data_IF_490741498511
#
_entry.id   IF_490741498511
#
_cell.length_a   1.000
_cell.length_b   1.000
_cell.length_c   1.000
_cell.angle_alpha   90.00
_cell.angle_beta   90.00
_cell.angle_gamma   90.00
#
_symmetry.space_group_name_H-M   'P 1'
#
loop_
_entity.id
_entity.type
_entity.pdbx_description
1 polymer ?
#
# COMPACT_ATOMS: atom_id res chain seq x y z
N UNK A 1 -71.44 -31.35 56.47
CA UNK A 1 -71.72 -31.76 54.82
C UNK A 1 -72.12 -30.84 53.89
N UNK A 2 -70.47 -30.81 53.14
CA UNK A 2 -70.72 -30.54 51.28
C UNK A 2 -69.64 -30.29 50.94
N UNK A 3 -68.95 -32.02 50.15
CA UNK A 3 -68.33 -32.03 49.01
C UNK A 3 -66.70 -30.64 49.11
N UNK A 4 -65.60 -31.86 49.29
CA UNK A 4 -64.42 -31.78 48.23
C UNK A 4 -64.66 -31.68 47.04
N UNK A 5 -64.28 -31.03 46.38
CA UNK A 5 -63.85 -31.06 44.59
C UNK A 5 -62.67 -30.83 44.75
N UNK A 6 -61.85 -31.80 44.20
CA UNK A 6 -59.98 -31.83 43.72
C UNK A 6 -60.18 -30.90 42.68
N UNK A 7 -59.29 -30.22 42.14
CA UNK A 7 -58.75 -29.31 41.10
C UNK A 7 -57.56 -29.27 40.65
N UNK A 8 -56.87 -30.07 40.31
CA UNK A 8 -55.70 -30.62 39.80
C UNK A 8 -55.45 -29.40 38.96
N UNK A 9 -54.29 -28.02 39.71
CA UNK A 9 -52.92 -27.31 38.70
C UNK A 9 -52.17 -27.74 37.90
N UNK A 10 -52.20 -27.70 36.62
CA UNK A 10 -51.02 -28.06 35.87
C UNK A 10 -50.07 -26.87 35.68
N UNK A 11 -48.78 -27.19 36.57
CA UNK A 11 -47.80 -25.41 36.02
C UNK A 11 -47.50 -25.92 34.99
N UNK A 12 -47.37 -24.52 34.08
CA UNK A 12 -46.96 -24.75 32.54
C UNK A 12 -45.60 -23.66 32.98
N UNK A 13 -44.23 -24.64 32.60
CA UNK A 13 -43.18 -24.26 32.83
C UNK A 13 -42.47 -23.16 31.73
N UNK A 14 -42.91 -21.92 31.60
CA UNK A 14 -42.41 -21.08 30.57
C UNK A 14 -40.58 -21.03 30.72
N UNK A 15 -40.09 -21.73 29.79
CA UNK A 15 -38.93 -21.61 29.96
C UNK A 15 -38.58 -19.99 28.69
N UNK A 16 -37.87 -19.03 29.74
CA UNK A 16 -37.31 -17.99 28.84
C UNK A 16 -35.88 -17.90 28.60
N UNK A 17 -36.10 -18.12 26.79
CA UNK A 17 -35.34 -18.08 25.37
C UNK A 17 -34.73 -16.65 25.80
N UNK A 18 -33.53 -17.05 26.02
CA UNK A 18 -32.51 -15.46 25.40
C UNK A 18 -33.51 -15.27 24.32
N UNK A 19 -33.29 -13.90 24.55
CA UNK A 19 -33.58 -12.81 23.16
C UNK A 19 -32.10 -12.89 22.66
N UNK A 20 -32.24 -13.57 21.44
CA UNK A 20 -31.32 -13.57 20.13
C UNK A 20 -31.15 -11.77 19.42
N UNK A 21 -30.01 -10.86 20.07
CA UNK A 21 -30.28 -9.59 19.29
C UNK A 21 -29.84 -9.51 17.66
N UNK A 22 -30.44 -9.57 16.42
CA UNK A 22 -30.26 -9.41 15.34
C UNK A 22 -29.34 -8.87 15.33
N UNK A 23 -27.96 -9.17 14.29
CA UNK A 23 -26.61 -8.04 14.21
C UNK A 23 -27.22 -7.17 12.85
N UNK A 24 -26.36 -5.64 13.11
CA UNK A 24 -27.04 -4.53 12.23
C UNK A 24 -26.15 -5.37 11.13
N UNK A 25 -27.46 -4.87 9.69
CA UNK A 25 -26.23 -5.33 8.22
C UNK A 25 -25.02 -4.76 8.14
N UNK A 26 -24.08 -5.05 8.46
CA UNK A 26 -22.86 -4.10 8.04
C UNK A 26 -21.56 -4.50 9.01
N UNK A 27 -21.54 -5.43 9.74
CA UNK A 27 -20.23 -5.92 10.62
C UNK A 27 -19.30 -6.92 10.31
N UNK A 28 -18.23 -6.32 9.77
CA UNK A 28 -16.86 -7.09 9.51
C UNK A 28 -16.67 -7.93 10.19
N UNK A 29 -16.45 -9.45 10.17
CA UNK A 29 -15.52 -10.57 10.88
C UNK A 29 -13.94 -10.74 10.15
N UNK A 30 -12.88 -10.30 11.28
CA UNK A 30 -11.51 -10.82 10.67
C UNK A 30 -10.90 -12.22 11.63
N UNK A 31 -10.17 -12.59 11.08
CA UNK A 31 -9.75 -14.29 11.11
C UNK A 31 -8.33 -13.96 10.73
N UNK A 32 -7.53 -14.77 11.15
CA UNK A 32 -6.20 -15.29 10.92
C UNK A 32 -5.85 -16.98 11.13
N UNK A 33 -4.93 -16.97 10.16
CA UNK A 33 -4.60 -18.68 10.04
C UNK A 33 -2.82 -18.73 9.62
N UNK A 34 -2.40 -19.41 10.15
CA UNK A 34 -0.92 -20.16 9.85
C UNK A 34 -0.88 -21.87 9.49
N UNK A 35 -0.30 -21.74 8.11
CA UNK A 35 -0.78 -23.14 7.52
C UNK A 35 1.46 -23.26 7.53
N UNK A 36 1.46 -24.42 8.38
CA UNK A 36 3.16 -24.77 8.10
C UNK A 36 3.28 -25.76 7.00
N UNK A 37 4.19 -26.08 6.46
CA UNK A 37 5.09 -26.64 5.12
C UNK A 37 4.78 -28.55 5.89
N UNK A 38 4.76 -28.42 7.00
CA UNK A 38 5.15 -29.81 7.04
C UNK A 38 3.65 -30.43 7.42
N UNK A 39 2.57 -29.69 7.49
CA UNK A 39 1.18 -29.76 7.76
C UNK A 39 1.02 -30.88 6.18
N UNK A 40 1.28 -31.98 5.85
CA UNK A 40 1.13 -32.53 4.39
C UNK A 40 -0.64 -33.70 3.91
N UNK A 41 -1.03 -32.77 4.96
CA UNK A 41 -2.62 -33.60 4.60
C UNK A 41 -3.68 -32.32 5.81
N UNK A 42 -5.32 -33.27 5.08
CA UNK A 42 -6.01 -32.51 5.71
C UNK A 42 -6.03 -32.71 7.55
N UNK A 43 -5.47 -33.63 8.13
CA UNK A 43 -5.32 -34.61 9.02
C UNK A 43 -4.40 -33.36 10.33
N UNK A 44 -3.42 -33.06 9.66
CA UNK A 44 -3.24 -31.48 10.39
C UNK A 44 -3.17 -30.37 10.17
N UNK A 45 -4.35 -30.37 9.66
CA UNK A 45 -4.95 -28.52 9.23
C UNK A 45 -4.48 -27.57 9.81
N UNK A 46 -3.93 -26.09 9.75
CA UNK A 46 -3.94 -25.17 10.43
C UNK A 46 -5.91 -24.64 10.42
N UNK A 47 -6.13 -24.42 11.54
CA UNK A 47 -7.54 -23.63 11.87
C UNK A 47 -6.99 -22.23 11.95
N UNK A 48 -8.39 -21.40 11.69
CA UNK A 48 -8.46 -19.77 11.62
C UNK A 48 -8.68 -19.41 12.75
N UNK A 49 -8.47 -17.95 13.62
CA UNK A 49 -8.84 -17.38 14.41
C UNK A 49 -10.51 -17.38 14.38
N UNK A 50 -11.08 -16.57 15.93
CA UNK A 50 -12.41 -15.97 15.66
C UNK A 50 -13.56 -16.25 14.82
N UNK A 51 -14.11 -15.76 14.13
CA UNK A 51 -15.27 -15.47 13.25
C UNK A 51 -15.14 -16.71 12.10
N UNK A 52 -14.28 -16.92 11.77
CA UNK A 52 -14.02 -17.98 10.60
C UNK A 52 -13.62 -19.43 11.46
N UNK A 53 -13.32 -19.63 12.97
CA UNK A 53 -12.68 -21.08 13.07
C UNK A 53 -13.85 -21.89 12.95
N UNK A 54 -13.54 -23.35 12.35
CA UNK A 54 -14.25 -24.21 11.96
C UNK A 54 -15.16 -24.04 10.72
N UNK A 55 -15.05 -23.00 10.31
CA UNK A 55 -15.36 -22.64 8.70
C UNK A 55 -14.80 -22.77 7.50
N UNK A 56 -13.66 -23.25 8.25
CA UNK A 56 -12.22 -23.27 6.93
C UNK A 56 -11.12 -23.72 7.67
N UNK A 57 -10.36 -24.96 6.57
CA UNK A 57 -8.98 -25.18 7.07
C UNK A 57 -8.07 -25.01 6.12
N UNK A 58 -6.80 -25.20 6.44
CA UNK A 58 -5.45 -24.84 5.75
C UNK A 58 -4.24 -25.84 5.73
N UNK A 59 -3.98 -26.20 4.34
CA UNK A 59 -2.38 -27.33 4.56
C UNK A 59 -1.85 -27.33 3.39
N UNK A 60 -0.84 -28.22 3.71
CA UNK A 60 -0.06 -27.96 2.75
C UNK A 60 0.20 -29.00 1.82
N UNK A 61 0.39 -29.26 0.89
CA UNK A 61 0.26 -31.06 -0.03
C UNK A 61 0.81 -30.77 -1.33
N UNK A 62 1.49 -31.35 -2.02
CA UNK A 62 2.41 -31.53 -3.42
C UNK A 62 3.10 -30.15 -3.51
N UNK A 63 3.40 -29.54 -2.65
CA UNK A 63 4.42 -27.97 -2.82
C UNK A 63 3.41 -26.97 -3.10
N UNK A 64 2.51 -26.97 -2.27
CA UNK A 64 1.07 -26.00 -2.29
C UNK A 64 1.06 -25.59 -1.36
N UNK A 65 -0.24 -24.71 -0.53
CA UNK A 65 -0.94 -24.23 0.26
C UNK A 65 -2.02 -24.54 0.05
N UNK A 66 -3.13 -25.03 0.67
CA UNK A 66 -4.21 -24.95 0.21
C UNK A 66 -5.66 -24.80 1.02
N UNK A 67 -6.65 -23.60 0.60
CA UNK A 67 -7.98 -23.62 2.37
C UNK A 67 -8.61 -24.52 1.60
N UNK A 68 -9.81 -25.42 1.90
CA UNK A 68 -11.18 -26.06 1.86
C UNK A 68 -11.80 -25.78 3.23
N UNK A 69 -13.06 -26.17 2.76
CA UNK A 69 -14.35 -25.40 3.84
C UNK A 69 -15.14 -24.25 2.97
N UNK A 70 -15.72 -23.27 3.79
CA UNK A 70 -16.23 -22.49 3.22
C UNK A 70 -15.61 -21.30 2.27
N UNK A 71 -14.18 -21.59 1.97
CA UNK A 71 -13.89 -21.26 0.72
C UNK A 71 -12.60 -22.26 0.19
N UNK A 72 -12.64 -22.60 -0.91
CA UNK A 72 -11.86 -23.32 -1.19
C UNK A 72 -10.62 -22.70 -2.61
N UNK A 73 -9.50 -23.09 -2.03
CA UNK A 73 -8.42 -21.69 -3.03
C UNK A 73 -7.24 -22.19 -2.78
N UNK A 74 -6.05 -21.92 -3.12
CA UNK A 74 -4.86 -21.85 -3.08
C UNK A 74 -4.34 -20.80 -2.59
N UNK A 75 -3.53 -20.52 -1.55
CA UNK A 75 -2.89 -19.27 -0.72
C UNK A 75 -1.24 -19.21 -1.75
N UNK A 76 -1.17 -18.18 -2.21
CA UNK A 76 -0.03 -17.38 -3.58
C UNK A 76 1.21 -17.29 -2.31
N UNK A 77 1.25 -16.55 -1.33
CA UNK A 77 1.65 -15.65 -0.96
C UNK A 77 1.37 -15.87 0.72
N UNK A 78 2.36 -15.18 1.74
CA UNK A 78 2.05 -15.38 2.93
C UNK A 78 1.58 -13.93 3.39
N UNK A 79 0.49 -14.10 4.06
CA UNK A 79 -0.77 -12.74 4.41
C UNK A 79 -1.97 -12.35 3.43
N UNK A 80 -1.57 -13.53 2.51
CA UNK A 80 -3.04 -13.32 1.64
C UNK A 80 -4.40 -12.98 2.29
N UNK A 81 -5.54 -12.32 1.70
CA UNK A 81 -6.30 -12.15 2.10
C UNK A 81 -7.63 -12.65 1.24
N UNK A 82 -9.00 -13.64 2.15
CA UNK A 82 -9.76 -14.27 1.13
C UNK A 82 -11.16 -13.36 1.95
N UNK A 83 -11.85 -13.06 1.17
CA UNK A 83 -13.46 -13.06 1.33
C UNK A 83 -14.20 -14.63 2.10
N UNK A 84 -14.67 -14.76 3.04
CA UNK A 84 -15.05 -15.73 3.56
C UNK A 84 -16.29 -15.76 3.56
N UNK A 85 -17.27 -16.79 2.82
CA UNK A 85 -18.90 -17.23 3.04
C UNK A 85 -18.90 -17.95 4.16
N UNK A 86 -18.90 -17.31 5.63
CA UNK A 86 -19.26 -18.50 6.57
C UNK A 86 -20.58 -18.75 7.10
N UNK A 87 -20.81 -19.92 6.82
CA UNK A 87 -22.54 -20.36 7.14
C UNK A 87 -23.32 -20.06 8.57
N UNK A 88 -21.54 -20.22 9.55
CA UNK A 88 -21.93 -20.38 10.84
C UNK A 88 -22.01 -18.47 11.02
N UNK A 89 -21.77 -17.55 10.17
CA UNK A 89 -22.28 -16.00 10.47
C UNK A 89 -22.96 -15.22 9.06
N UNK A 90 -24.01 -16.20 8.37
CA UNK A 90 -24.74 -15.37 7.40
C UNK A 90 -24.73 -13.72 7.07
N UNK A 91 -24.96 -12.94 8.36
CA UNK A 91 -24.45 -11.85 8.13
C UNK A 91 -23.24 -11.09 8.76
N UNK A 92 -22.26 -11.65 8.56
CA UNK A 92 -21.18 -10.75 8.69
C UNK A 92 -20.20 -10.95 7.47
N UNK A 93 -19.47 -10.58 7.01
CA UNK A 93 -18.59 -10.33 5.61
C UNK A 93 -17.20 -10.51 6.68
N UNK A 94 -16.78 -11.90 6.69
CA UNK A 94 -15.10 -12.41 6.85
C UNK A 94 -14.20 -12.20 6.36
N UNK A 95 -13.08 -11.74 6.39
CA UNK A 95 -12.22 -11.86 6.04
C UNK A 95 -11.08 -12.83 6.59
N UNK A 96 -10.63 -13.63 6.16
CA UNK A 96 -9.24 -14.27 6.41
C UNK A 96 -8.18 -13.75 5.92
N UNK A 97 -7.11 -13.53 6.74
CA UNK A 97 -5.36 -13.62 6.41
C UNK A 97 -4.96 -14.61 6.45
N UNK A 98 -4.10 -15.51 5.68
CA UNK A 98 -3.57 -16.29 5.80
C UNK A 98 -2.08 -16.31 5.85
N UNK A 99 -1.05 -16.91 6.60
CA UNK A 99 0.01 -17.00 6.82
C UNK A 99 0.45 -18.08 6.50
N UNK A 100 2.14 -18.15 6.00
CA UNK A 100 2.36 -19.86 5.15
C UNK A 100 3.66 -19.96 6.26
N UNK A 101 4.22 -20.80 6.98
CA UNK A 101 5.53 -20.53 7.53
C UNK A 101 6.06 -21.99 6.77
N UNK A 102 7.48 -22.21 6.48
CA UNK A 102 8.54 -22.96 5.82
C UNK A 102 9.27 -23.20 7.31
N UNK A 103 9.23 -24.55 8.18
CA UNK A 103 10.18 -24.67 9.37
C UNK A 103 11.57 -24.57 8.84
N UNK A 104 12.50 -23.96 9.22
CA UNK A 104 13.80 -23.68 8.83
C UNK A 104 13.71 -22.11 8.35
N UNK A 105 12.51 -21.32 8.21
CA UNK A 105 12.50 -19.95 8.16
C UNK A 105 11.78 -19.60 9.94
N UNK A 106 12.82 -19.42 10.68
CA UNK A 106 12.80 -18.82 11.99
C UNK A 106 12.05 -17.48 11.68
N UNK A 107 10.96 -17.35 12.48
CA UNK A 107 10.34 -16.22 13.01
C UNK A 107 10.92 -14.74 11.93
N UNK A 108 10.67 -14.54 10.77
CA UNK A 108 10.77 -13.32 9.86
C UNK A 108 9.74 -12.82 10.02
N UNK A 109 9.21 -11.73 10.42
CA UNK A 109 8.40 -11.08 10.79
C UNK A 109 8.04 -10.17 9.46
N UNK A 110 7.85 -10.75 8.18
CA UNK A 110 7.79 -9.96 7.14
C UNK A 110 6.03 -10.51 6.54
N UNK A 111 5.46 -9.84 5.57
CA UNK A 111 4.30 -9.96 4.39
C UNK A 111 4.80 -9.35 3.55
N UNK A 112 4.83 -10.36 2.33
CA UNK A 112 5.42 -10.04 1.18
C UNK A 112 3.80 -9.84 0.22
N UNK A 113 3.86 -8.72 -0.36
CA UNK A 113 2.85 -8.49 -1.15
C UNK A 113 3.45 -8.06 -2.70
N UNK A 114 2.85 -8.94 -3.36
CA UNK A 114 3.35 -9.06 -4.78
C UNK A 114 2.32 -9.62 -5.51
N UNK A 115 1.83 -9.49 -6.78
CA UNK A 115 1.84 -9.96 -8.27
C UNK A 115 2.07 -10.76 -8.76
N UNK A 116 1.77 -11.14 -9.95
CA UNK A 116 2.67 -12.05 -11.34
C UNK A 116 3.54 -10.66 -12.01
N UNK A 117 2.88 -9.76 -12.03
CA UNK A 117 3.77 -8.47 -12.67
C UNK A 117 3.08 -7.96 -11.77
N UNK A 118 3.90 -6.17 -12.06
CA UNK A 118 3.62 -4.90 -11.53
C UNK A 118 2.02 -4.44 -11.29
N UNK A 119 1.12 -4.79 -12.07
CA UNK A 119 0.13 -4.19 -12.23
C UNK A 119 -0.74 -4.86 -10.95
N UNK A 120 -0.28 -6.46 -10.95
CA UNK A 120 -0.96 -7.11 -10.08
C UNK A 120 -0.25 -6.87 -8.69
N UNK A 121 0.82 -6.62 -8.31
CA UNK A 121 1.40 -5.91 -7.73
C UNK A 121 0.90 -5.05 -6.53
N UNK A 122 0.75 -3.79 -7.95
CA UNK A 122 -0.73 -2.48 -7.54
C UNK A 122 -1.57 -3.05 -6.92
N UNK A 123 -2.47 -3.95 -7.67
CA UNK A 123 -3.35 -4.80 -7.16
C UNK A 123 -3.46 -4.82 -5.19
N UNK A 124 -2.66 -5.97 -5.39
CA UNK A 124 -2.28 -6.52 -4.19
C UNK A 124 -2.02 -5.31 -3.26
N UNK A 125 -1.42 -4.25 -3.30
CA UNK A 125 -0.89 -3.02 -2.15
C UNK A 125 -2.36 -2.64 -2.23
N UNK A 126 -3.16 -2.46 -3.29
CA UNK A 126 -4.91 -1.94 -2.64
C UNK A 126 -5.64 -2.47 -1.98
N UNK A 127 -5.39 -3.87 -2.35
CA UNK A 127 -6.28 -5.01 -1.39
C UNK A 127 -5.84 -5.13 -0.03
N UNK A 128 -4.46 -4.88 0.14
CA UNK A 128 -3.70 -4.52 1.63
C UNK A 128 -4.13 -3.27 2.39
N UNK A 129 -4.02 -2.20 1.39
CA UNK A 129 -4.56 -0.94 2.32
C UNK A 129 -6.23 -0.79 1.89
N UNK A 130 -6.74 -1.15 1.65
CA UNK A 130 -8.08 -0.63 1.22
C UNK A 130 -9.34 -2.40 1.34
N UNK A 131 -8.97 -3.25 1.98
CA UNK A 131 -9.44 -4.34 2.02
C UNK A 131 -10.92 -4.68 2.01
N UNK A 132 -11.78 -3.10 2.58
CA UNK A 132 -12.95 -2.98 2.38
C UNK A 132 -13.18 -2.26 1.53
N UNK A 133 -12.87 -1.42 0.55
CA UNK A 133 -12.93 -0.55 -0.16
C UNK A 133 -12.41 0.63 -0.11
N UNK A 134 -12.89 1.42 -0.68
CA UNK A 134 -12.36 3.14 -0.28
C UNK A 134 -13.36 3.86 0.57
N UNK A 135 -12.83 4.38 2.34
CA UNK A 135 -13.53 4.83 3.13
C UNK A 135 -13.67 6.48 2.74
N UNK A 136 -12.34 7.09 1.85
CA UNK A 136 -12.76 8.62 1.95
C UNK A 136 -13.82 9.26 1.57
N UNK A 137 -14.26 10.42 1.79
CA UNK A 137 -15.49 10.73 1.25
C UNK A 137 -15.46 11.30 -0.13
N UNK A 138 -14.60 11.32 -0.68
CA UNK A 138 -14.28 11.52 -2.54
C UNK A 138 -14.05 9.83 -2.83
N UNK A 139 -13.54 8.82 -2.25
CA UNK A 139 -13.19 7.61 -2.71
C UNK A 139 -12.85 8.14 -4.24
N UNK A 140 -11.29 8.08 -3.93
CA UNK A 140 -10.48 7.90 -4.96
C UNK A 140 -9.23 7.17 -5.29
N UNK A 141 -9.22 6.64 -6.67
CA UNK A 141 -8.09 5.89 -6.93
C UNK A 141 -7.58 6.80 -8.39
N UNK A 142 -6.23 6.76 -8.17
CA UNK A 142 -5.23 7.42 -8.97
C UNK A 142 -4.16 6.33 -9.92
N UNK A 143 -4.24 6.60 -11.39
CA UNK A 143 -4.11 5.93 -12.38
C UNK A 143 -2.43 6.60 -12.62
N UNK A 144 -1.73 5.91 -13.25
CA UNK A 144 -0.40 5.91 -13.62
C UNK A 144 0.36 4.91 -14.66
N UNK A 145 0.97 5.27 -15.18
CA UNK A 145 1.92 4.44 -15.86
C UNK A 145 2.69 3.53 -15.34
N UNK A 146 2.53 2.29 -15.85
CA UNK A 146 3.39 1.38 -15.47
C UNK A 146 4.69 0.88 -15.65
N UNK A 147 5.16 1.55 -17.01
CA UNK A 147 6.68 0.82 -17.62
C UNK A 147 7.34 2.64 -17.44
N UNK A 148 7.25 3.71 -17.38
CA UNK A 148 7.75 4.90 -17.47
C UNK A 148 6.99 5.42 -16.14
N UNK A 149 7.41 5.51 -15.27
CA UNK A 149 6.18 5.97 -14.00
C UNK A 149 6.98 7.95 -13.73
N UNK A 150 7.18 8.48 -14.68
CA UNK A 150 8.68 9.70 -14.65
C UNK A 150 7.35 10.90 -14.03
N UNK A 151 5.79 10.74 -14.71
CA UNK A 151 4.83 11.34 -14.50
C UNK A 151 4.19 11.13 -12.66
N UNK A 152 4.34 10.04 -12.22
CA UNK A 152 4.14 10.01 -10.94
C UNK A 152 4.93 9.63 -9.61
N UNK A 153 6.50 10.58 -10.13
CA UNK A 153 6.61 10.58 -9.00
C UNK A 153 6.57 11.55 -7.98
N UNK A 154 5.59 12.69 -8.32
CA UNK A 154 4.69 13.83 -7.07
C UNK A 154 3.38 12.62 -6.74
N UNK A 155 2.89 11.70 -7.58
CA UNK A 155 1.59 11.07 -6.83
C UNK A 155 1.55 10.85 -5.65
N UNK A 156 2.54 10.54 -5.03
CA UNK A 156 2.36 10.10 -3.91
C UNK A 156 1.76 10.54 -2.73
N UNK A 157 2.04 12.08 -2.74
CA UNK A 157 1.60 13.24 -2.16
C UNK A 157 0.01 13.51 -2.40
N UNK A 158 -0.56 13.43 -3.57
CA UNK A 158 -1.73 12.90 -4.20
C UNK A 158 -2.69 11.81 -3.19
N UNK A 159 -1.81 10.52 -3.58
CA UNK A 159 -2.12 9.09 -2.76
C UNK A 159 -2.19 9.67 -1.56
N UNK A 160 -1.59 10.11 -0.90
CA UNK A 160 -1.55 10.91 0.67
C UNK A 160 -3.15 11.72 0.75
N UNK A 161 -2.85 12.79 0.28
CA UNK A 161 -3.96 13.66 0.44
C UNK A 161 -5.43 12.94 0.35
N UNK A 162 -5.41 12.15 -0.76
CA UNK A 162 -7.10 11.75 -0.85
C UNK A 162 -7.29 10.59 -0.49
N UNK A 163 -6.15 9.58 0.23
CA UNK A 163 -5.99 8.27 0.85
C UNK A 163 -6.72 7.56 0.02
N UNK A 164 -5.84 7.11 -0.87
CA UNK A 164 -6.15 6.64 -2.34
C UNK A 164 -5.40 5.78 -2.77
N UNK A 165 -5.46 4.75 -3.37
CA UNK A 165 -4.60 3.35 -3.55
C UNK A 165 -3.75 3.81 -5.38
N UNK A 166 -2.65 3.54 -5.90
CA UNK A 166 -2.19 4.03 -7.25
C UNK A 166 -2.43 2.66 -7.96
N UNK A 167 -2.92 2.41 -8.86
CA UNK A 167 -3.21 1.24 -9.92
C UNK A 167 -2.05 1.68 -11.14
N UNK A 168 -1.74 0.85 -11.54
CA UNK A 168 -1.00 0.78 -13.05
C UNK A 168 -1.73 0.52 -14.16
N UNK A 169 -1.30 1.04 -15.22
CA UNK A 169 -1.76 0.76 -16.38
C UNK A 169 -0.86 1.05 -17.43
N UNK A 170 -1.13 0.40 -18.36
CA UNK A 170 0.33 0.65 -20.17
C UNK A 170 -0.30 1.54 -20.56
N UNK A 171 0.47 2.53 -21.44
CA UNK A 171 -0.25 3.87 -22.05
C UNK A 171 -0.97 3.59 -22.81
N UNK A 172 -1.77 2.79 -24.03
CA UNK A 172 -2.84 2.23 -24.39
C UNK A 172 -3.71 1.18 -24.27
N UNK A 173 -3.26 0.40 -23.11
CA UNK A 173 -4.39 -0.49 -22.43
C UNK A 173 -4.54 -0.76 -20.92
N UNK A 174 -5.34 -0.88 -20.46
CA UNK A 174 -5.83 -0.93 -19.11
C UNK A 174 -6.66 -2.77 -18.87
N UNK A 175 -5.61 -3.45 -18.49
CA UNK A 175 -6.11 -5.08 -18.27
C UNK A 175 -7.33 -4.64 -17.21
N UNK A 176 -7.83 -5.93 -17.42
CA UNK A 176 -9.44 -6.36 -16.76
C UNK A 176 -9.16 -6.22 -15.39
N UNK A 177 -7.60 -6.96 -14.92
CA UNK A 177 -7.72 -7.08 -13.33
C UNK A 177 -7.50 -6.02 -12.64
N UNK A 178 -6.98 -5.15 -13.77
CA UNK A 178 -7.41 -3.06 -13.33
C UNK A 178 -8.51 -2.77 -13.01
N UNK A 179 -9.33 -3.24 -14.21
CA UNK A 179 -10.85 -2.67 -13.93
C UNK A 179 -11.82 -3.29 -12.85
N UNK A 180 -11.51 -4.60 -12.47
CA UNK A 180 -12.24 -5.79 -11.74
C UNK A 180 -11.59 -4.79 -10.67
N UNK A 181 -10.38 -4.38 -9.87
CA UNK A 181 -9.89 -3.81 -8.70
C UNK A 181 -10.38 -2.26 -8.92
N UNK A 182 -11.06 -1.62 -9.77
CA UNK A 182 -11.46 -0.44 -9.76
C UNK A 182 -13.10 -0.56 -9.36
N UNK A 183 -14.10 -1.90 -9.65
CA UNK A 183 -15.24 -2.16 -9.51
C UNK A 183 -14.97 -2.66 -7.82
N UNK A 184 -14.08 -3.32 -7.51
CA UNK A 184 -13.71 -4.04 -5.86
C UNK A 184 -14.19 -2.29 -5.22
N UNK A 185 -12.78 -1.63 -5.63
CA UNK A 185 -12.99 -0.04 -5.12
C UNK A 185 -13.96 0.96 -4.89
N UNK A 186 -15.03 0.84 -5.77
CA UNK A 186 -16.30 1.43 -6.19
C UNK A 186 -15.71 2.92 -5.83
N UNK A 187 -14.55 3.74 -6.91
CA UNK A 187 -14.74 4.85 -6.73
C UNK A 187 -15.48 5.97 -7.26
N UNK A 188 -15.92 7.12 -6.60
CA UNK A 188 -16.48 8.01 -7.63
C UNK A 188 -15.50 9.18 -8.25
N UNK A 189 -13.99 8.63 -7.91
CA UNK A 189 -13.22 10.23 -8.67
C UNK A 189 -11.77 8.86 -9.27
N UNK A 190 -11.72 9.65 -10.34
CA UNK A 190 -10.25 8.60 -10.77
C UNK A 190 -9.54 9.27 -11.21
N UNK A 191 -8.25 9.64 -10.73
CA UNK A 191 -7.12 10.79 -11.31
C UNK A 191 -5.85 10.26 -11.94
N UNK A 192 -6.11 10.53 -13.05
CA UNK A 192 -4.81 10.40 -14.45
C UNK A 192 -3.85 11.31 -14.33
N UNK A 193 -2.48 10.59 -13.52
CA UNK A 193 -1.34 11.18 -13.47
C UNK A 193 -0.87 11.28 -15.05
N UNK A 194 -0.45 12.01 -15.69
CA UNK A 194 0.48 12.15 -16.88
C UNK A 194 -0.59 12.44 -17.87
N UNK A 195 -0.06 12.78 -19.29
CA UNK A 195 -0.52 12.71 -20.47
C UNK A 195 -0.81 12.00 -21.43
N UNK A 196 -1.55 12.17 -22.09
CA UNK A 196 -2.14 11.29 -22.90
C UNK A 196 -1.24 10.16 -23.88
N UNK A 197 0.39 10.44 -24.17
CA UNK A 197 1.45 9.50 -23.96
C UNK A 197 1.98 8.70 -23.07
N UNK A 198 1.10 9.24 -21.36
CA UNK A 198 1.83 8.02 -20.36
C UNK A 198 0.17 7.54 -20.30
N UNK A 199 -1.04 8.46 -20.00
CA UNK A 199 -2.44 7.15 -20.18
C UNK A 199 -2.99 7.15 -21.46
N UNK A 200 -3.53 6.67 -21.93
CA UNK A 200 -3.92 6.80 -23.69
C UNK A 200 -5.27 7.40 -23.15
N UNK A 201 -6.13 8.16 -24.39
CA UNK A 201 -7.22 8.75 -24.56
C UNK A 201 -8.06 7.28 -24.22
N UNK A 202 -7.57 6.48 -24.84
CA UNK A 202 -8.53 4.92 -25.12
C UNK A 202 -8.85 4.71 -24.00
N UNK A 203 -7.71 4.43 -22.88
CA UNK A 203 -7.73 3.89 -21.25
C UNK A 203 -8.78 4.76 -20.75
N UNK A 204 -8.84 6.51 -20.80
CA UNK A 204 -9.61 6.90 -20.16
C UNK A 204 -10.64 7.16 -21.04
N UNK A 205 -10.67 6.77 -21.86
CA UNK A 205 -12.68 6.68 -22.13
C UNK A 205 -13.18 5.70 -21.92
N UNK A 206 -12.73 4.63 -21.72
CA UNK A 206 -13.06 3.23 -21.46
C UNK A 206 -13.73 3.38 -20.10
N UNK A 207 -12.72 3.58 -19.53
CA UNK A 207 -13.25 4.25 -17.50
C UNK A 207 -14.35 4.88 -17.58
N UNK A 208 -14.55 6.08 -18.61
CA UNK A 208 -15.73 7.19 -18.42
C UNK A 208 -16.99 6.25 -19.24
N UNK A 209 -16.84 5.86 -19.84
CA UNK A 209 -17.53 4.57 -20.29
C UNK A 209 -18.34 3.56 -19.42
N UNK A 210 -17.52 3.21 -18.38
CA UNK A 210 -18.00 2.62 -17.08
C UNK A 210 -19.00 3.17 -16.11
N UNK A 211 -19.04 4.60 -16.22
CA UNK A 211 -19.39 5.64 -15.51
C UNK A 211 -18.19 6.31 -14.01
N UNK A 212 -17.58 5.88 -14.42
CA UNK A 212 -16.38 6.92 -13.53
C UNK A 212 -16.46 7.81 -13.88
N UNK A 213 -16.00 9.51 -12.94
CA UNK A 213 -15.53 10.41 -12.56
C UNK A 213 -14.43 10.55 -13.23
N UNK A 214 -13.91 10.97 -14.01
CA UNK A 214 -12.15 11.49 -14.25
C UNK A 214 -11.71 12.78 -13.92
N UNK A 215 -10.55 12.76 -14.02
CA UNK A 215 -9.55 14.26 -14.02
C UNK A 215 -7.99 13.82 -14.24
N UNK A 216 -7.66 14.11 -14.82
CA UNK A 216 -5.89 14.25 -15.68
C UNK A 216 -5.54 15.37 -15.39
N UNK A 217 -4.37 15.17 -14.42
CA UNK A 217 -3.36 15.95 -13.75
C UNK A 217 -2.12 15.43 -14.69
N UNK A 218 -1.57 16.34 -15.47
CA UNK A 218 -0.88 16.27 -16.20
C UNK A 218 -0.69 17.61 -16.86
N UNK A 219 0.66 18.40 -17.17
CA UNK A 219 2.07 19.01 -18.00
C UNK A 219 2.63 18.27 -19.26
N UNK A 220 3.05 19.57 -19.68
CA UNK A 220 4.22 19.00 -20.73
C UNK A 220 5.32 18.20 -20.47
N UNK A 221 5.95 18.44 -19.13
CA UNK A 221 6.50 17.50 -18.64
C UNK A 221 6.32 17.16 -16.83
N UNK A 222 7.42 16.01 -16.67
CA UNK A 222 6.96 15.52 -15.72
C UNK A 222 7.45 16.72 -14.09
N UNK A 223 7.83 18.00 -14.72
CA UNK A 223 7.52 18.79 -13.83
C UNK A 223 6.17 19.39 -13.64
N UNK A 224 5.54 19.95 -14.41
CA UNK A 224 4.53 20.38 -14.64
C UNK A 224 3.41 19.42 -14.50
N UNK A 225 3.49 18.40 -14.40
CA UNK A 225 2.42 17.38 -13.99
C UNK A 225 2.66 17.24 -12.75
N UNK A 226 4.05 17.35 -11.71
CA UNK A 226 3.97 17.39 -10.68
C UNK A 226 3.55 18.36 -10.00
N UNK A 227 3.86 20.14 -10.81
CA UNK A 227 2.88 21.18 -10.38
C UNK A 227 1.44 21.05 -11.01
N UNK A 228 0.92 19.97 -11.61
CA UNK A 228 -0.48 20.04 -11.44
C UNK A 228 -1.34 19.37 -10.40
N UNK A 229 -0.37 18.15 -10.05
CA UNK A 229 -0.78 17.74 -8.54
C UNK A 229 -0.69 18.35 -7.49
N UNK A 230 0.66 19.22 -7.06
CA UNK A 230 0.99 20.80 -6.06
C UNK A 230 -0.05 21.40 -6.29
N UNK A 231 -0.89 22.09 -7.35
CA UNK A 231 -1.91 23.04 -7.26
C UNK A 231 -3.13 22.60 -6.48
N UNK A 232 -2.64 20.92 -6.74
CA UNK A 232 -4.68 21.05 -6.21
C UNK A 232 -4.30 20.07 -4.50
N UNK A 233 -3.12 19.62 -4.35
CA UNK A 233 -2.84 19.81 -3.11
C UNK A 233 -2.63 21.03 -2.40
N UNK A 234 -2.31 22.22 -2.94
CA UNK A 234 -2.28 23.83 -1.93
C UNK A 234 -4.15 24.20 -2.59
N UNK A 235 -4.86 23.75 -3.04
CA UNK A 235 -6.72 24.33 -2.92
C UNK A 235 -7.08 23.40 -1.43
N UNK A 236 -6.53 22.21 -0.93
CA UNK A 236 -7.03 20.98 0.18
C UNK A 236 -6.67 20.92 0.92
N UNK A 237 -4.84 21.81 0.80
CA UNK A 237 -4.25 21.49 2.23
C UNK A 237 -3.34 22.79 2.54
N UNK A 238 -3.14 23.01 4.07
CA UNK A 238 -2.56 24.33 4.45
C UNK A 238 -1.03 24.10 4.76
N UNK A 239 -0.72 23.02 4.42
CA UNK A 239 0.90 22.47 4.34
C UNK A 239 1.99 23.60 4.26
N UNK A 240 2.55 23.92 5.07
CA UNK A 240 3.54 25.30 4.49
C UNK A 240 4.90 24.81 4.48
N UNK A 241 5.19 23.33 4.19
CA UNK A 241 6.20 22.43 3.89
C UNK A 241 6.09 21.58 2.15
N UNK A 242 7.66 22.04 1.21
CA UNK A 242 7.69 21.48 0.24
C UNK A 242 8.83 20.34 0.19
N UNK A 243 8.76 19.37 -0.72
CA UNK A 243 9.68 18.36 -1.04
C UNK A 243 9.88 19.11 -2.42
N UNK A 244 11.81 18.59 -2.41
CA UNK A 244 12.01 18.94 -3.70
C UNK A 244 13.16 17.68 -3.54
N UNK A 245 13.00 17.16 -5.08
CA UNK A 245 13.40 15.77 -5.42
C UNK A 245 13.95 15.82 -7.01
N UNK A 246 15.10 15.78 -7.25
CA UNK A 246 15.43 15.89 -9.03
C UNK A 246 14.69 14.62 -9.51
N UNK A 247 13.77 15.18 -10.82
CA UNK A 247 12.91 14.70 -12.05
C UNK A 247 13.39 13.19 -12.35
N UNK A 248 14.70 13.02 -12.52
CA UNK A 248 15.24 12.59 -13.23
C UNK A 248 16.43 11.69 -12.69
N UNK A 249 16.52 12.03 -10.81
CA UNK A 249 17.36 10.58 -10.43
C UNK A 249 15.74 9.99 -8.96
N UNK A 250 14.64 9.69 -9.84
CA UNK A 250 13.84 9.04 -9.05
C UNK A 250 13.90 8.47 -7.52
N UNK A 251 14.93 7.81 -7.24
CA UNK A 251 15.37 7.18 -5.95
C UNK A 251 15.30 8.26 -4.54
N UNK A 252 15.64 9.28 -4.96
CA UNK A 252 15.41 10.65 -4.04
C UNK A 252 14.26 10.90 -3.92
N UNK A 253 13.32 10.87 -4.79
CA UNK A 253 11.75 11.12 -5.17
C UNK A 253 11.03 9.97 -4.10
N UNK A 254 11.30 8.76 -5.04
CA UNK A 254 10.74 7.46 -3.77
C UNK A 254 11.52 7.49 -2.31
N UNK A 255 12.20 7.69 -2.01
CA UNK A 255 12.98 7.84 -0.12
C UNK A 255 12.29 8.92 -0.01
N UNK A 256 11.19 10.23 0.06
CA UNK A 256 10.52 10.76 0.29
C UNK A 256 9.07 10.62 0.40
N UNK A 257 9.10 9.60 0.07
CA UNK A 257 7.59 8.90 -0.77
C UNK A 257 6.36 8.74 0.47
N UNK A 258 6.82 8.09 0.95
CA UNK A 258 6.06 7.85 2.64
C UNK A 258 5.68 8.84 3.37
N UNK A 259 6.85 10.19 3.40
CA UNK A 259 6.78 10.97 4.02
C UNK A 259 5.54 12.05 3.65
N UNK A 260 5.76 12.34 2.42
CA UNK A 260 4.92 12.79 1.38
C UNK A 260 3.79 12.56 1.40
N UNK A 261 3.18 11.19 1.51
CA UNK A 261 1.89 10.73 1.65
C UNK A 261 1.47 10.83 2.89
N UNK A 262 2.18 10.14 4.27
CA UNK A 262 1.50 10.62 5.50
C UNK A 262 0.70 12.28 5.79
N UNK A 263 2.41 12.62 5.64
CA UNK A 263 2.20 13.89 6.32
C UNK A 263 1.15 15.34 4.79
N UNK A 264 1.09 14.65 4.21
CA UNK A 264 0.60 15.44 2.97
C UNK A 264 1.30 16.79 2.35
N UNK A 265 2.80 16.49 2.43
CA UNK A 265 3.90 17.01 1.98
C UNK A 265 3.18 17.16 0.47
N UNK A 266 3.36 18.25 -0.63
CA UNK A 266 3.55 18.23 -1.76
C UNK A 266 4.99 18.09 -2.03
N UNK A 267 5.38 17.12 -3.46
CA UNK A 267 6.50 16.93 -4.00
C UNK A 267 6.41 17.75 -5.45
N UNK A 268 7.92 18.55 -5.02
CA UNK A 268 7.93 19.39 -6.53
C UNK A 268 9.32 19.10 -7.04
N UNK A 269 9.55 18.62 -8.42
CA UNK A 269 10.69 18.17 -9.40
C UNK A 269 11.34 19.66 -9.59
N UNK A 270 12.74 18.87 -9.01
CA UNK A 270 13.97 19.85 -9.27
C UNK A 270 14.99 19.36 -10.59
N UNK A 271 15.41 19.71 -11.68
CA UNK A 271 17.01 19.61 -12.28
C UNK A 271 17.88 20.08 -10.92
N UNK A 272 19.07 19.91 -11.47
CA UNK A 272 20.06 20.13 -10.89
C UNK A 272 20.09 21.02 -10.14
N UNK A 273 20.50 22.15 -11.16
CA UNK A 273 20.80 23.96 -10.46
C UNK A 273 19.07 24.81 -10.51
N UNK A 274 18.30 23.89 -11.16
CA UNK A 274 17.29 24.89 -11.45
C UNK A 274 15.59 24.29 -10.71
N UNK A 275 15.04 24.81 -9.89
CA UNK A 275 13.13 24.38 -10.21
C UNK A 275 12.21 25.08 -10.82
N UNK A 276 12.03 24.02 -11.99
CA UNK A 276 11.19 24.57 -13.26
C UNK A 276 10.35 25.48 -13.04
N UNK A 277 9.41 24.75 -11.64
CA UNK A 277 7.95 25.60 -11.55
C UNK A 277 8.31 25.85 -10.15
N UNK A 278 8.26 27.72 -10.26
CA UNK A 278 8.26 28.15 -8.30
C UNK A 278 7.19 27.62 -7.39
N UNK A 279 7.73 27.57 -5.95
CA UNK A 279 6.79 27.44 -4.88
C UNK A 279 5.97 28.27 -4.67
N UNK A 280 4.93 28.24 -4.18
CA UNK A 280 3.95 29.45 -3.76
C UNK A 280 4.27 29.59 -1.97
N UNK A 281 3.37 31.03 -2.12
CA UNK A 281 4.20 31.98 -1.55
C UNK A 281 3.57 31.24 0.02
N UNK A 282 2.85 30.27 0.67
CA UNK A 282 2.80 30.02 1.63
C UNK A 282 3.47 28.78 1.73
N UNK A 283 4.36 28.74 1.06
CA UNK A 283 5.56 27.82 1.70
C UNK A 283 6.55 28.11 2.25
N UNK A 284 7.05 28.04 3.03
CA UNK A 284 8.21 28.45 3.93
C UNK A 284 9.49 27.42 4.83
N UNK A 285 9.17 26.18 4.41
CA UNK A 285 10.27 25.12 4.67
C UNK A 285 10.31 23.99 3.23
N UNK A 286 11.62 24.05 2.95
CA UNK A 286 11.64 23.18 2.15
C UNK A 286 12.56 21.59 2.55
N UNK A 287 12.21 20.35 1.90
CA UNK A 287 13.11 19.88 2.38
C UNK A 287 13.67 18.76 1.05
N UNK A 288 14.98 19.16 1.06
CA UNK A 288 15.90 18.72 -0.26
C UNK A 288 15.81 17.23 0.01
N UNK A 289 15.39 16.15 -0.95
CA UNK A 289 15.92 14.98 -1.04
C UNK A 289 16.67 14.45 -2.01
N UNK A 290 17.93 14.08 -1.68
CA UNK A 290 19.34 13.57 -2.80
C UNK A 290 20.55 14.91 -2.37
N UNK A 291 21.55 14.15 -2.32
CA UNK A 291 22.84 14.60 -2.40
C UNK A 291 23.66 15.89 -3.19
N UNK A 292 24.42 16.21 -3.02
CA UNK A 292 24.90 17.88 -4.30
C UNK A 292 24.82 17.76 -5.53
N UNK A 293 25.29 16.17 -6.28
CA UNK A 293 25.53 15.68 -7.27
C UNK A 293 24.26 15.33 -7.86
N UNK A 294 23.07 15.52 -7.39
CA UNK A 294 21.82 15.52 -7.82
C UNK A 294 20.92 16.99 -8.02
N UNK A 295 21.13 17.93 -6.83
CA UNK A 295 20.91 19.17 -6.28
C UNK A 295 21.81 20.09 -6.01
N UNK A 296 21.89 20.87 -6.79
CA UNK A 296 23.46 22.00 -6.22
C UNK A 296 23.12 22.22 -5.30
N UNK A 297 24.65 22.79 -4.37
CA UNK A 297 24.08 23.83 -3.43
C UNK A 297 23.81 24.80 -4.21
N UNK A 298 23.87 25.59 -5.22
CA UNK A 298 23.03 26.48 -6.42
C UNK A 298 21.82 26.65 -5.84
N UNK A 299 21.35 25.57 -6.45
CA UNK A 299 19.64 26.03 -5.99
C UNK A 299 19.35 25.75 -4.13
N UNK A 300 20.00 24.83 -3.37
CA UNK A 300 19.44 25.52 -2.20
C UNK A 300 20.13 26.48 -1.96
N UNK A 301 20.89 27.10 -1.92
CA UNK A 301 21.29 28.71 -1.85
C UNK A 301 20.77 29.94 -2.38
N UNK A 302 19.80 29.67 -3.72
CA UNK A 302 18.80 30.53 -4.07
C UNK A 302 17.70 30.36 -3.40
N UNK A 303 17.27 29.27 -2.62
CA UNK A 303 16.16 28.80 -1.67
C UNK A 303 16.29 29.69 -0.98
N UNK A 304 17.27 29.87 0.21
CA UNK A 304 17.83 30.16 1.45
C UNK A 304 18.03 31.50 1.25
N UNK A 305 18.28 31.99 -0.39
CA UNK A 305 18.21 33.62 -0.12
C UNK A 305 16.43 34.41 -0.67
N UNK A 306 16.31 32.93 -1.10
CA UNK A 306 14.63 33.36 -0.90
C UNK A 306 13.51 33.50 0.12
N UNK A 307 14.22 33.30 1.36
CA UNK A 307 14.07 33.01 2.57
C UNK A 307 13.20 31.71 2.69
N UNK A 308 13.49 30.75 2.45
CA UNK A 308 12.95 29.63 2.60
C UNK A 308 14.04 29.23 3.62
N UNK A 309 13.17 28.27 4.79
CA UNK A 309 14.42 26.99 5.80
C UNK A 309 14.51 26.19 4.57
N UNK A 310 15.86 25.81 4.65
CA UNK A 310 16.40 24.55 3.81
C UNK A 310 16.77 23.33 4.42
N UNK A 311 16.76 22.11 4.64
CA UNK A 311 17.03 21.12 5.15
C UNK A 311 17.30 19.98 4.48
N UNK A 312 18.03 19.55 3.85
CA UNK A 312 19.22 18.54 3.14
C UNK A 312 19.12 16.77 3.60
N UNK A 313 18.34 16.02 2.89
CA UNK A 313 17.70 14.58 3.13
C UNK A 313 18.86 14.45 2.25
N UNK A 314 19.84 13.64 2.89
CA UNK A 314 20.76 12.45 1.57
C UNK A 314 22.13 11.65 2.41
N UNK A 315 22.09 10.33 1.97
CA UNK A 315 22.64 9.68 2.20
C UNK A 315 24.33 9.09 0.50
N UNK A 316 24.82 8.28 1.43
CA UNK A 316 25.99 8.04 0.55
C UNK A 316 25.11 8.14 -1.00
N UNK A 317 24.51 7.03 -0.77
CA UNK A 317 23.73 6.32 -1.87
C UNK A 317 22.25 6.16 -1.77
N UNK A 318 21.23 5.84 -2.88
CA UNK A 318 19.93 5.96 -2.59
C UNK A 318 19.14 4.92 -1.41
N UNK A 319 19.96 4.05 -0.96
CA UNK A 319 19.66 3.28 0.07
C UNK A 319 19.76 4.26 1.21
N UNK A 320 20.57 4.41 1.40
CA UNK A 320 21.19 5.97 2.77
C UNK A 320 20.28 6.85 2.36
N UNK A 321 20.07 7.49 1.58
CA UNK A 321 18.87 8.73 1.19
C UNK A 321 17.79 8.13 1.91
N UNK A 322 16.98 6.77 1.16
CA UNK A 322 15.84 6.09 1.99
C UNK A 322 15.93 5.77 3.35
N UNK A 323 17.08 5.38 4.04
CA UNK A 323 17.13 5.37 4.97
C UNK A 323 16.95 6.84 6.32
N UNK A 324 17.57 7.89 5.59
CA UNK A 324 17.94 9.51 6.25
C UNK A 324 16.34 9.95 6.05
N UNK A 325 15.35 9.80 5.09
CA UNK A 325 14.18 9.82 4.74
C UNK A 325 13.32 9.52 5.10
N UNK A 326 13.21 7.89 5.98
CA UNK A 326 12.56 7.47 7.31
C UNK A 326 12.77 7.37 8.28
N UNK A 327 14.02 8.30 8.54
CA UNK A 327 14.29 8.93 10.26
C UNK A 327 13.33 10.45 10.14
N UNK A 328 13.01 11.06 9.09
CA UNK A 328 12.32 11.94 8.98
C UNK A 328 10.84 12.16 9.84
N UNK A 329 10.40 11.11 9.42
CA UNK A 329 8.90 10.25 9.61
C UNK A 329 9.13 9.87 10.76
N UNK A 330 8.31 10.55 12.22
CA UNK A 330 8.09 10.07 13.49
C UNK A 330 6.74 9.51 13.03
N UNK A 331 6.81 8.38 13.64
CA UNK A 331 5.45 7.18 13.21
C UNK A 331 4.92 6.19 14.78
N UNK A 332 3.54 6.15 15.32
CA UNK A 332 3.22 5.49 16.30
C UNK A 332 3.74 4.04 16.11
N UNK A 333 3.53 3.40 14.71
CA UNK A 333 3.78 2.05 14.54
C UNK A 333 5.27 1.88 13.65
N UNK A 334 6.18 1.20 14.41
CA UNK A 334 7.58 0.84 13.86
C UNK A 334 7.54 0.09 11.94
N UNK A 335 6.03 -0.02 11.44
CA UNK A 335 6.12 0.19 10.16
C UNK A 335 7.17 -0.36 9.67
N UNK A 336 7.82 -0.97 8.43
CA UNK A 336 8.31 -0.57 7.33
C UNK A 336 8.15 -1.28 5.89
N UNK A 337 7.89 -0.70 4.98
CA UNK A 337 8.19 -1.12 3.36
C UNK A 337 9.17 -1.30 2.84
N UNK A 338 9.67 -2.27 2.74
CA UNK A 338 10.35 -2.75 1.98
C UNK A 338 10.94 -2.81 -0.05
N UNK A 339 11.23 -1.84 -0.23
CA UNK A 339 10.91 -2.12 -2.12
C UNK A 339 12.08 -1.88 -2.96
N UNK A 340 12.26 -2.36 -3.63
CA UNK A 340 13.73 -2.61 -4.72
C UNK A 340 13.59 -0.97 -5.47
N UNK A 341 14.47 -0.65 -5.16
CA UNK A 341 15.77 0.82 -5.03
C UNK A 341 16.38 0.61 -6.63
N UNK A 342 16.18 -0.35 -7.24
CA UNK A 342 16.68 -0.39 -8.60
C UNK A 342 16.21 0.01 -10.09
N UNK A 343 16.15 0.68 -10.67
CA UNK A 343 15.34 0.21 -12.04
C UNK A 343 15.16 -0.82 -12.58
N UNK A 344 14.06 -1.71 -13.35
CA UNK A 344 13.85 -2.73 -13.67
C UNK A 344 14.70 -2.62 -15.14
N UNK A 345 14.57 -1.40 -15.60
CA UNK A 345 15.48 -1.46 -16.99
C UNK A 345 16.48 -0.62 -16.93
N UNK A 346 17.40 -0.89 -18.09
CA UNK A 346 18.80 -0.19 -18.36
C UNK A 346 18.52 1.53 -19.10
N UNK A 347 17.54 1.25 -19.45
CA UNK A 347 16.98 2.64 -20.20
C UNK A 347 16.19 3.83 -19.98
N UNK A 348 15.04 2.99 -19.03
CA UNK A 348 13.75 3.71 -18.20
C UNK A 348 13.89 3.93 -16.71
N UNK A 349 13.57 4.54 -16.33
CA UNK A 349 13.60 4.79 -14.47
C UNK A 349 12.20 4.37 -14.05
N UNK A 350 11.94 3.07 -14.25
CA UNK A 350 10.85 1.99 -13.96
C UNK A 350 11.08 1.20 -12.63
N UNK A 351 10.66 1.83 -11.55
CA UNK A 351 10.15 1.37 -10.23
C UNK A 351 8.78 1.25 -9.84
N UNK A 352 8.50 0.36 -10.44
CA UNK A 352 6.73 -0.17 -10.62
C UNK A 352 6.31 -0.40 -8.74
N UNK A 353 6.94 -1.07 -8.39
CA UNK A 353 6.06 -1.70 -7.16
C UNK A 353 6.76 -0.13 -6.16
N UNK A 354 7.45 0.90 -6.51
CA UNK A 354 8.17 1.56 -5.30
C UNK A 354 7.06 2.95 -5.44
N UNK A 355 6.10 3.10 -6.34
CA UNK A 355 5.67 3.88 -6.90
C UNK A 355 3.86 3.78 -6.21
N UNK A 356 3.54 2.55 -6.11
CA UNK A 356 2.57 1.89 -5.37
C UNK A 356 2.64 2.12 -3.77
N UNK A 357 3.45 2.26 -3.27
CA UNK A 357 4.43 2.02 -1.82
C UNK A 357 3.32 3.08 -0.66
N UNK A 358 3.22 4.21 -1.68
CA UNK A 358 3.24 5.33 -0.92
C UNK A 358 1.47 5.67 -0.24
N UNK A 359 0.88 5.01 -0.94
CA UNK A 359 -0.50 4.79 -0.30
C UNK A 359 -1.13 3.89 0.90
N UNK A 360 -0.24 2.80 0.59
CA UNK A 360 0.31 1.65 1.65
C UNK A 360 0.87 1.89 2.84
N UNK A 361 1.69 3.14 2.49
CA UNK A 361 2.70 3.72 3.78
C UNK A 361 1.59 4.53 4.52
N UNK A 362 1.21 4.99 3.69
CA UNK A 362 -0.55 6.30 4.89
C UNK A 362 -1.12 5.30 5.49
N UNK A 363 -1.65 4.06 5.48
CA UNK A 363 -2.33 3.49 5.83
C UNK A 363 -1.82 2.43 7.34
N UNK A 364 -0.65 1.27 6.78
CA UNK A 364 -0.29 1.25 8.27
C UNK A 364 1.10 1.89 8.69
N UNK A 365 0.86 3.36 8.51
CA UNK A 365 1.50 4.53 9.13
C UNK A 365 3.21 3.68 9.25
N UNK A 366 3.86 3.54 7.57
CA UNK A 366 4.62 3.02 7.44
C UNK A 366 6.06 3.55 6.76
N UNK A 367 7.22 3.55 7.56
CA UNK A 367 8.70 4.03 6.39
C UNK A 367 8.15 2.95 5.27
N UNK A 368 8.78 3.97 4.24
CA UNK A 368 9.77 3.21 3.07
C UNK A 368 10.57 3.04 3.02
N UNK A 369 11.66 1.78 3.14
CA UNK A 369 12.94 2.15 2.49
C UNK A 369 13.02 1.27 0.91
N UNK A 370 14.12 2.08 -0.20
CA UNK A 370 15.12 0.91 -0.76
C UNK A 370 15.80 -0.32 -0.42
N UNK A 371 15.70 -1.27 -1.29
CA UNK A 371 16.89 -2.27 -0.88
C UNK A 371 17.48 -2.50 -2.54
N UNK A 372 18.28 -2.94 -2.84
CA UNK A 372 18.95 -3.95 -3.89
C UNK A 372 18.06 -5.38 -3.86
N UNK A 373 17.56 -5.43 -5.36
CA UNK A 373 17.40 -7.18 -5.57
C UNK A 373 18.05 -8.04 -4.75
N UNK A 374 19.69 -8.08 -4.77
CA UNK A 374 20.33 -9.11 -4.65
C UNK A 374 21.14 -8.95 -3.16
N UNK A 375 21.04 -7.80 -2.76
CA UNK A 375 22.35 -7.42 -1.70
C UNK A 375 21.47 -6.64 -0.71
N UNK A 376 21.34 -7.24 0.37
CA UNK A 376 21.13 -6.21 1.52
C UNK A 376 22.09 -4.73 1.67
N UNK A 377 21.71 -3.76 1.95
CA UNK A 377 22.60 -2.74 1.99
C UNK A 377 22.92 -2.32 3.78
N UNK A 378 23.83 -2.08 4.09
CA UNK A 378 24.00 -2.31 5.46
C UNK A 378 23.27 -0.60 6.23
N UNK A 379 23.36 -0.15 5.34
CA UNK A 379 22.35 1.21 5.65
C UNK A 379 21.01 0.67 6.47
N UNK A 380 20.61 -0.03 5.29
CA UNK A 380 19.43 -0.37 5.86
C UNK A 380 19.12 -1.66 6.64
N UNK A 381 19.78 -2.42 6.65
CA UNK A 381 20.32 -3.68 7.98
C UNK A 381 20.49 -2.69 9.10
N UNK A 382 21.10 -1.88 9.37
CA UNK A 382 21.84 -1.19 10.63
C UNK A 382 19.98 -0.54 10.99
N UNK A 383 19.44 0.18 10.21
CA UNK A 383 18.01 0.63 10.41
C UNK A 383 17.29 -0.18 10.91
N UNK A 384 17.35 -1.59 10.70
CA UNK A 384 16.14 -2.83 10.94
C UNK A 384 16.73 -3.22 11.87
N UNK A 385 17.80 -3.40 12.57
CA UNK A 385 18.33 -4.06 13.81
C UNK A 385 17.90 -3.45 15.14
N UNK A 386 17.11 -2.53 15.60
CA UNK A 386 16.08 -2.26 16.28
C UNK A 386 14.46 -1.65 15.48
N UNK A 387 14.18 -2.31 15.04
CA UNK A 387 12.64 -2.16 14.29
C UNK A 387 11.97 -3.39 14.69
N UNK A 388 10.81 -2.93 15.44
CA UNK A 388 10.06 -3.76 16.37
C UNK A 388 8.62 -4.36 15.55
N UNK A 389 8.60 -3.34 14.31
CA UNK A 389 7.59 -3.50 13.60
C UNK A 389 6.95 -4.20 12.66
N UNK A 390 6.48 -4.68 11.97
CA UNK A 390 5.89 -5.38 10.90
C UNK A 390 6.90 -4.92 9.75
N UNK A 391 7.36 -5.68 9.33
CA UNK A 391 7.98 -5.68 7.45
C UNK A 391 7.29 -5.78 6.46
N UNK A 392 7.26 -4.82 6.01
CA UNK A 392 6.03 -5.60 4.65
C UNK A 392 7.40 -5.30 2.99
N UNK A 393 7.13 -6.32 1.85
CA UNK A 393 7.98 -6.07 1.32
C UNK A 393 7.17 -6.48 -0.46
N UNK A 394 7.39 -5.14 -0.77
CA UNK A 394 6.68 -5.20 -2.00
C UNK A 394 7.19 -5.80 -3.84
N UNK A 395 6.32 -6.50 -3.81
CA UNK A 395 7.23 -7.64 -5.58
C UNK A 395 7.77 -8.32 -5.22
N UNK A 396 7.55 -9.57 -6.04
CA UNK A 396 8.10 -10.47 -6.37
C UNK A 396 9.45 -11.03 -6.25
N UNK A 397 9.86 -12.21 -5.71
CA UNK A 397 11.42 -12.48 -5.36
C UNK A 397 12.39 -11.50 -6.49
N UNK A 398 11.44 -11.75 -7.82
CA UNK A 398 13.13 -10.60 -8.69
C UNK A 398 13.06 -9.11 -8.47
N UNK A 399 12.04 -8.73 -7.71
CA UNK A 399 12.23 -7.47 -7.32
C UNK A 399 12.68 -7.35 -5.89
N UNK A 400 13.06 -8.06 -4.87
CA UNK A 400 13.84 -8.19 -3.54
C UNK A 400 13.42 -9.74 -3.11
N UNK A 401 14.91 -10.27 -3.27
CA UNK A 401 15.36 -11.63 -3.66
C UNK A 401 14.77 -12.36 -2.01
N UNK A 402 14.64 -13.69 -1.95
CA UNK A 402 14.36 -14.43 -0.54
C UNK A 402 15.96 -13.80 0.33
N UNK A 403 16.91 -14.07 -0.15
CA UNK A 403 18.18 -14.06 0.41
C UNK A 403 18.54 -12.43 0.88
N UNK A 404 17.61 -11.20 0.33
CA UNK A 404 17.94 -10.10 0.49
C UNK A 404 16.52 -9.82 2.21
N UNK A 405 15.99 -10.52 2.00
CA UNK A 405 15.08 -10.64 3.43
C UNK A 405 15.58 -11.48 4.26
N UNK A 406 16.01 -12.20 4.14
CA UNK A 406 16.85 -13.51 4.92
C UNK A 406 18.40 -12.77 5.95
N UNK A 407 19.07 -11.86 5.00
CA UNK A 407 20.32 -10.85 5.57
C UNK A 407 19.56 -9.93 6.77
N UNK A 408 18.30 -9.90 6.30
CA UNK A 408 17.90 -8.61 7.34
C UNK A 408 17.42 -8.98 8.83
N UNK A 409 17.25 -10.37 8.92
CA UNK A 409 17.19 -10.83 10.41
C UNK A 409 18.18 -11.52 10.73
N UNK A 410 18.97 -12.04 9.95
CA UNK A 410 20.23 -12.62 10.14
C UNK A 410 21.33 -12.00 11.07
N UNK A 411 20.83 -11.90 12.67
CA UNK A 411 21.45 -10.66 13.09
C UNK A 411 22.93 -11.74 13.50
#
# INVERSE_FOLDING_TARGET
>A
MKKLLSVIFIISMFVILPSYSFAEEGTTGTCEMTIMTNNLGIENAATPTNYCKGAIVGFYQAGLFHLDGAYTGQVKYSGQKFAISNPFSPNVEEILTVYTIVPGENAMNYVRISGSNRLDTAIEVSKQGWPTGLTSPEKSVIIARADDPADALAASSLSGLKNAPILLTYSSNINQAVLDELKRLSPKKIYFVGGTAAVGKEVESKIVRLGYKTERLSGASRFETAAKINELISKESKVTKAIIANGYTVADALSASAYASIKGVPIYLANNDNLPVELPNHINTVDIYGGKAVISEKLSNRLKAKGYSVNRISGKNRYGTSVDGAKQLYTTSPNVILVRGESTSKTKQDYPDAVVASGLAKQLHAKVLLVHPTITPDEVKNFLKNNKGKIYVLGGESAVSKEVIKSIFDH
#
